data_IF_483077401449
#
_entry.id   IF_483077401449
#
_cell.length_a   1.000
_cell.length_b   1.000
_cell.length_c   1.000
_cell.angle_alpha   90.00
_cell.angle_beta   90.00
_cell.angle_gamma   90.00
#
_symmetry.space_group_name_H-M   'P 1'
#
loop_
_entity.id
_entity.type
_entity.pdbx_description
1 polymer ?
#
# COMPACT_ATOMS: atom_id res chain seq x y z
N UNK A 1 10.86 -20.72 7.44
CA UNK A 1 11.24 -19.92 6.25
C UNK A 1 10.90 -18.27 6.54
N UNK A 2 11.62 -16.97 6.89
CA UNK A 2 11.23 -16.38 7.23
C UNK A 2 10.81 -15.45 5.99
N UNK A 3 9.61 -14.80 6.35
CA UNK A 3 9.02 -14.40 5.29
C UNK A 3 9.33 -12.92 5.39
N UNK A 4 10.12 -12.16 3.83
CA UNK A 4 10.60 -11.23 3.68
C UNK A 4 9.41 -10.02 3.94
N UNK A 5 9.86 -9.32 4.90
CA UNK A 5 8.64 -7.92 5.43
C UNK A 5 8.89 -6.72 4.55
N UNK A 6 8.15 -5.99 4.06
CA UNK A 6 8.75 -4.50 3.56
C UNK A 6 7.51 -3.59 4.14
N UNK A 7 7.74 -2.25 5.23
CA UNK A 7 7.12 -1.75 5.68
C UNK A 7 6.93 -0.29 5.82
N UNK A 8 6.07 0.37 5.21
CA UNK A 8 5.48 1.93 5.47
C UNK A 8 4.78 1.90 6.90
N UNK A 9 5.27 2.82 7.60
CA UNK A 9 4.33 3.39 8.51
C UNK A 9 4.63 5.19 8.89
N UNK A 10 3.52 6.09 9.47
CA UNK A 10 3.45 7.13 9.69
C UNK A 10 2.50 6.99 11.19
N UNK A 11 3.17 8.32 11.99
CA UNK A 11 2.29 8.42 13.31
C UNK A 11 1.67 10.40 12.64
N UNK A 12 0.95 10.11 12.95
CA UNK A 12 0.02 11.38 12.88
C UNK A 12 -1.05 11.64 14.12
N UNK A 13 -1.31 12.95 14.23
CA UNK A 13 -2.46 13.05 15.50
C UNK A 13 -3.78 13.36 15.18
N UNK A 14 -4.39 12.71 15.49
CA UNK A 14 -6.11 12.82 15.23
C UNK A 14 -6.74 13.12 16.58
N UNK A 15 -8.16 13.09 16.72
CA UNK A 15 -8.76 13.36 18.20
C UNK A 15 -9.45 11.62 18.30
N UNK A 16 -9.08 11.98 19.28
CA UNK A 16 -9.75 10.23 20.45
C UNK A 16 -11.13 10.03 20.29
N UNK A 17 -11.61 9.40 19.82
CA UNK A 17 -13.26 8.84 19.56
C UNK A 17 -13.77 8.38 21.26
N UNK A 18 -12.83 8.26 22.26
CA UNK A 18 -13.67 7.91 23.44
C UNK A 18 -13.43 8.96 24.22
N UNK A 19 -13.13 10.72 23.87
CA UNK A 19 -12.88 12.05 25.04
C UNK A 19 -12.73 13.15 24.44
N UNK A 20 -12.86 12.92 22.60
CA UNK A 20 -12.22 14.15 22.02
C UNK A 20 -11.25 14.61 22.53
N UNK A 21 -9.42 14.38 22.54
CA UNK A 21 -8.90 14.68 23.26
C UNK A 21 -8.00 14.75 21.91
N UNK A 22 -7.33 15.09 21.80
CA UNK A 22 -5.81 14.95 20.29
C UNK A 22 -5.23 13.39 20.92
N UNK A 23 -5.10 12.78 20.20
CA UNK A 23 -3.83 11.50 20.31
C UNK A 23 -3.26 10.87 19.33
N UNK A 24 -1.97 10.66 19.39
CA UNK A 24 -1.17 9.89 18.45
C UNK A 24 -1.74 9.00 18.18
N UNK A 25 -1.74 8.51 16.57
CA UNK A 25 -2.17 7.41 15.48
C UNK A 25 -0.96 7.33 14.93
N UNK A 26 -0.96 5.73 14.83
CA UNK A 26 0.31 5.10 14.13
C UNK A 26 -0.47 4.51 13.05
N UNK A 27 -0.43 4.69 11.69
CA UNK A 27 -0.88 3.86 10.27
C UNK A 27 0.40 2.88 9.30
N UNK A 28 -0.09 1.66 9.83
CA UNK A 28 1.02 0.98 8.61
C UNK A 28 0.36 0.17 7.24
N UNK A 29 1.32 0.32 6.27
CA UNK A 29 0.63 -0.58 5.39
C UNK A 29 2.80 -1.77 5.30
N UNK A 30 2.25 -3.01 5.25
CA UNK A 30 2.83 -3.82 5.05
C UNK A 30 3.14 -4.85 3.89
N UNK A 31 3.86 -5.22 2.93
CA UNK A 31 3.76 -6.64 2.28
C UNK A 31 4.33 -7.54 3.27
N UNK A 32 4.31 -8.57 3.84
CA UNK A 32 4.02 -9.79 4.16
C UNK A 32 4.42 -10.70 3.39
N UNK A 33 5.55 -11.75 2.96
CA UNK A 33 5.47 -12.88 1.81
C UNK A 33 4.90 -11.86 0.27
N UNK A 34 3.57 -11.95 0.26
CA UNK A 34 3.09 -12.24 -1.05
C UNK A 34 1.49 -11.57 -0.52
N UNK A 35 1.15 -10.94 0.50
CA UNK A 35 -0.11 -10.28 0.80
C UNK A 35 0.32 -8.83 1.15
N UNK A 36 -0.33 -7.96 1.00
CA UNK A 36 0.00 -6.38 1.32
C UNK A 36 -1.13 -6.65 2.74
N UNK A 37 -1.17 -5.97 3.94
CA UNK A 37 -1.80 -6.00 4.66
C UNK A 37 -1.69 -4.61 5.23
N UNK A 38 -2.32 -3.74 6.54
CA UNK A 38 -2.59 -3.01 6.80
C UNK A 38 -3.06 -2.73 8.11
N UNK A 39 -2.69 -1.69 9.11
CA UNK A 39 -2.72 -1.56 10.43
C UNK A 39 -2.94 -0.07 10.90
N UNK A 40 -4.18 0.32 11.51
CA UNK A 40 -4.17 1.73 12.16
C UNK A 40 -4.14 1.58 13.80
N UNK A 41 -3.24 2.41 14.61
CA UNK A 41 -3.57 1.99 16.02
C UNK A 41 -3.38 3.62 16.81
N UNK A 42 -3.89 3.30 17.99
CA UNK A 42 -3.67 4.35 18.56
C UNK A 42 -4.05 3.93 20.08
N UNK A 43 -3.44 4.89 21.45
CA UNK A 43 -4.38 4.79 22.48
C UNK A 43 -4.16 6.35 23.03
N UNK A 44 -4.91 6.92 23.41
CA UNK A 44 -5.23 7.86 24.42
C UNK A 44 -4.98 8.04 25.19
N UNK A 45 -4.02 9.25 25.71
CA UNK A 45 -3.22 9.39 27.27
C UNK A 45 -4.34 9.86 27.75
N UNK A 46 -5.11 10.78 27.22
CA UNK A 46 -6.10 11.26 28.59
C UNK A 46 -7.03 10.67 28.74
N UNK A 47 -8.04 9.52 28.13
CA UNK A 47 -8.79 8.54 28.93
C UNK A 47 -8.88 6.93 28.56
N UNK A 48 -7.53 6.57 27.97
CA UNK A 48 -6.96 4.94 28.12
C UNK A 48 -7.63 4.29 26.69
N UNK A 49 -8.97 5.36 26.38
CA UNK A 49 -9.29 4.81 24.38
C UNK A 49 -8.22 4.05 23.72
N UNK A 50 -8.40 2.45 23.63
CA UNK A 50 -7.29 1.97 22.62
C UNK A 50 -7.98 1.66 21.16
N UNK A 51 -7.08 1.84 20.66
CA UNK A 51 -7.92 1.29 18.92
C UNK A 51 -6.92 0.06 18.16
N UNK A 52 -7.48 -0.86 17.73
CA UNK A 52 -5.93 -1.08 16.63
C UNK A 52 -8.08 -1.66 15.24
N UNK A 53 -7.71 -1.39 14.17
CA UNK A 53 -8.38 -1.57 12.75
C UNK A 53 -7.46 -2.01 11.52
N UNK A 54 -8.18 -3.13 11.28
CA UNK A 54 -7.17 -3.54 10.15
C UNK A 54 -7.91 -4.33 9.66
N UNK A 55 -7.37 -4.97 8.25
CA UNK A 55 -8.22 -5.98 7.45
C UNK A 55 -9.00 -5.28 6.43
N UNK A 56 -9.20 -6.01 5.41
CA UNK A 56 -9.95 -5.49 3.84
C UNK A 56 -9.18 -4.41 3.06
N UNK A 57 -9.62 -4.26 2.44
CA UNK A 57 -8.71 -2.50 1.37
C UNK A 57 -8.11 -1.87 2.47
N UNK A 58 -6.73 -1.43 1.92
CA UNK A 58 -6.03 -0.23 2.32
C UNK A 58 -7.04 1.30 2.07
N UNK A 59 -7.18 2.18 3.39
CA UNK A 59 -8.49 3.15 3.13
C UNK A 59 -8.03 4.02 2.57
N UNK A 60 -8.31 4.83 1.92
CA UNK A 60 -7.62 6.16 0.63
C UNK A 60 -7.54 7.57 1.97
N UNK A 61 -7.42 7.43 2.89
CA UNK A 61 -7.25 8.67 3.82
C UNK A 61 -5.71 7.71 4.51
N UNK A 62 -5.33 6.43 5.07
CA UNK A 62 -3.93 5.77 5.29
C UNK A 62 -3.15 6.16 4.05
N UNK A 63 -4.00 5.24 3.29
CA UNK A 63 -3.02 5.26 1.59
C UNK A 63 -2.36 6.69 1.16
N UNK A 64 -3.20 7.73 1.50
CA UNK A 64 -3.08 9.24 1.23
C UNK A 64 -2.07 9.82 2.45
N UNK A 65 -2.06 9.58 3.04
CA UNK A 65 -0.89 9.73 4.36
C UNK A 65 0.38 9.33 4.19
N UNK A 66 0.41 8.09 4.00
CA UNK A 66 1.43 6.95 3.52
C UNK A 66 2.60 8.15 2.59
N UNK A 67 2.22 8.10 1.45
CA UNK A 67 1.95 8.77 0.17
C UNK A 67 2.74 10.07 0.38
N UNK A 68 2.10 10.68 1.15
CA UNK A 68 2.18 12.38 1.49
C UNK A 68 3.72 12.25 2.17
N UNK A 69 3.78 10.83 3.13
CA UNK A 69 5.34 10.86 4.35
C UNK A 69 6.28 10.91 3.34
N UNK A 70 6.18 9.52 3.10
CA UNK A 70 7.37 8.25 2.29
C UNK A 70 7.57 9.18 0.36
N UNK A 71 6.17 9.69 0.09
CA UNK A 71 6.08 10.11 -1.49
C UNK A 71 6.32 8.65 -1.96
N UNK A 72 5.99 8.86 -3.66
CA UNK A 72 5.23 7.81 -4.20
C UNK A 72 6.60 6.88 -5.13
N UNK A 73 6.69 5.57 -4.60
CA UNK A 73 7.48 4.11 -5.24
C UNK A 73 6.84 4.56 -7.00
N UNK A 74 7.97 3.97 -7.83
CA UNK A 74 7.73 4.22 -8.99
C UNK A 74 7.94 2.45 -9.67
N UNK A 75 7.12 1.81 -10.16
CA UNK A 75 7.70 0.97 -10.83
C UNK A 75 8.15 0.90 -11.85
N UNK A 76 9.44 0.07 -12.34
CA UNK A 76 10.30 0.15 -12.94
C UNK A 76 10.54 -1.93 -14.08
N UNK A 77 10.32 -1.41 -15.25
CA UNK A 77 10.00 -2.78 -15.74
C UNK A 77 11.61 -2.74 -17.24
N UNK A 78 12.57 -3.33 -17.11
CA UNK A 78 13.21 -3.73 -17.98
C UNK A 78 13.36 -4.32 -19.41
N UNK A 79 13.46 -3.54 -20.45
CA UNK A 79 13.56 -4.26 -21.73
C UNK A 79 14.15 -6.20 -21.59
N UNK A 80 13.53 -6.79 -22.48
CA UNK A 80 12.89 -6.73 -23.17
C UNK A 80 11.61 -7.23 -22.48
N UNK A 81 10.35 -6.45 -22.94
CA UNK A 81 8.83 -6.85 -21.80
C UNK A 81 7.91 -7.93 -22.30
N UNK A 82 7.68 -8.64 -21.10
CA UNK A 82 6.59 -9.86 -21.24
C UNK A 82 4.97 -8.98 -21.42
N UNK A 83 4.98 -8.32 -22.42
CA UNK A 83 3.30 -7.33 -21.86
C UNK A 83 2.11 -8.39 -21.45
N UNK A 84 2.43 -9.79 -21.95
CA UNK A 84 1.21 -10.31 -21.73
C UNK A 84 1.33 -10.97 -20.30
N UNK A 85 2.32 -11.13 -19.82
CA UNK A 85 2.74 -11.89 -18.23
C UNK A 85 2.31 -10.52 -17.87
N UNK A 86 2.66 -9.62 -18.02
CA UNK A 86 2.60 -7.61 -17.15
C UNK A 86 0.98 -7.61 -17.15
N UNK A 87 0.68 -7.68 -18.24
CA UNK A 87 -1.17 -7.50 -17.80
C UNK A 87 -2.03 -8.68 -17.32
N UNK A 88 -1.38 -9.80 -17.17
CA UNK A 88 -2.03 -10.41 -16.33
C UNK A 88 -2.08 -10.76 -14.91
N UNK A 89 -0.75 -9.68 -14.27
CA UNK A 89 -0.16 -9.59 -13.02
C UNK A 89 -1.12 -8.53 -12.45
N UNK A 90 -0.59 -7.19 -13.57
CA UNK A 90 -1.51 -6.06 -13.12
C UNK A 90 -3.24 -6.13 -12.95
N UNK A 91 -4.14 -7.15 -13.59
CA UNK A 91 -5.05 -7.23 -13.37
C UNK A 91 -5.43 -8.56 -12.32
N UNK A 92 -4.44 -9.07 -11.88
CA UNK A 92 -4.91 -9.85 -10.96
C UNK A 92 -4.34 -9.23 -9.54
N UNK A 93 -3.80 -8.37 -9.63
CA UNK A 93 -3.14 -7.71 -7.98
C UNK A 93 -4.17 -6.10 -8.22
N UNK A 94 -4.54 -5.48 -9.08
CA UNK A 94 -5.46 -3.95 -9.17
C UNK A 94 -6.78 -4.82 -9.24
N UNK A 95 -7.51 -6.10 -9.69
CA UNK A 95 -8.82 -6.02 -9.75
C UNK A 95 -9.51 -5.57 -10.82
N UNK A 96 -8.54 -5.18 -12.18
CA UNK A 96 -9.10 -4.31 -13.48
C UNK A 96 -8.88 -5.15 -14.37
N UNK A 97 -10.25 -5.16 -14.99
CA UNK A 97 -10.69 -5.98 -16.38
C UNK A 97 -9.61 -5.80 -17.83
N UNK A 98 -9.73 -6.29 -18.71
CA UNK A 98 -8.72 -5.87 -19.84
C UNK A 98 -8.79 -4.59 -20.85
N UNK A 99 -10.40 -3.68 -20.34
CA UNK A 99 -10.52 -2.47 -20.94
C UNK A 99 -9.42 -1.21 -19.99
N UNK A 100 -9.56 -1.87 -18.78
CA UNK A 100 -8.40 -1.06 -17.91
C UNK A 100 -6.93 -1.27 -18.27
N UNK A 101 -7.29 -2.47 -17.89
CA UNK A 101 -5.42 -2.75 -17.89
C UNK A 101 -4.08 -2.33 -19.32
N UNK A 102 -4.67 -2.31 -20.08
CA UNK A 102 -3.79 -1.36 -21.44
C UNK A 102 -3.07 0.05 -20.84
N UNK A 103 -4.43 0.41 -19.95
CA UNK A 103 -3.50 1.74 -19.84
C UNK A 103 -2.56 1.94 -18.69
N UNK A 104 -3.11 0.93 -17.30
CA UNK A 104 -1.93 1.10 -16.92
C UNK A 104 -0.49 0.01 -17.11
N UNK A 105 -0.89 -0.49 -18.37
CA UNK A 105 0.48 -1.09 -18.97
C UNK A 105 1.53 -0.19 -19.49
N UNK A 106 0.56 0.77 -20.44
CA UNK A 106 1.49 1.77 -20.89
C UNK A 106 2.07 2.70 -20.01
N UNK A 107 1.44 3.05 -19.11
CA UNK A 107 2.23 3.89 -17.55
C UNK A 107 3.38 2.91 -17.14
N UNK A 108 3.01 2.10 -17.10
CA UNK A 108 3.97 0.95 -16.47
C UNK A 108 5.74 0.64 -17.78
N UNK A 109 5.24 0.66 -18.56
CA UNK A 109 6.29 0.58 -19.63
C UNK A 109 6.89 1.98 -19.91
N UNK A 110 6.32 3.63 -19.53
CA UNK A 110 7.06 4.42 -19.18
C UNK A 110 7.59 4.82 -18.07
N UNK A 111 7.39 3.91 -17.21
CA UNK A 111 7.70 4.05 -16.18
C UNK A 111 7.06 4.97 -14.89
N UNK A 112 6.41 5.42 -15.49
CA UNK A 112 4.98 6.49 -14.55
C UNK A 112 4.23 5.70 -13.65
N UNK A 113 3.89 4.26 -13.59
CA UNK A 113 2.82 4.21 -12.44
C UNK A 113 3.67 4.12 -11.36
N UNK A 114 3.20 4.65 -10.37
CA UNK A 114 3.42 4.63 -9.10
C UNK A 114 2.67 3.97 -7.78
N UNK A 115 2.73 3.79 -7.10
CA UNK A 115 1.96 3.94 -5.54
C UNK A 115 2.85 3.92 -4.11
N UNK A 116 2.09 3.61 -3.04
CA UNK A 116 3.30 2.94 -2.13
C UNK A 116 4.40 2.12 -2.19
N UNK A 117 5.33 2.08 -1.00
CA UNK A 117 6.65 0.77 -1.46
C UNK A 117 5.95 -0.26 -0.98
N UNK A 118 5.06 -0.50 -0.30
CA UNK A 118 4.32 -2.27 -0.61
C UNK A 118 3.98 -2.71 -1.55
N UNK A 119 2.84 -1.55 -2.40
CA UNK A 119 2.13 -1.73 -3.06
C UNK A 119 3.12 -1.87 -4.34
N UNK A 120 4.39 -0.97 -4.52
CA UNK A 120 5.35 -1.30 -5.55
C UNK A 120 5.82 -2.27 -6.06
N UNK A 121 5.97 -2.90 -4.14
CA UNK A 121 7.25 -4.15 -4.13
C UNK A 121 6.23 -5.30 -4.78
N UNK A 122 4.78 -5.23 -4.04
CA UNK A 122 4.13 -6.60 -4.41
C UNK A 122 4.31 -6.66 -5.92
N UNK A 123 3.88 -5.55 -6.90
CA UNK A 123 3.72 -5.66 -8.42
C UNK A 123 5.48 -6.17 -8.83
N UNK A 124 6.52 -5.97 -8.22
CA UNK A 124 7.69 -6.08 -8.75
C UNK A 124 8.02 -7.96 -8.35
N UNK A 125 7.67 -7.96 -6.96
CA UNK A 125 7.72 -10.03 -6.68
C UNK A 125 7.03 -10.51 -7.35
N UNK A 126 5.65 -10.10 -7.85
CA UNK A 126 4.87 -11.12 -8.94
C UNK A 126 4.99 -10.81 -10.35
N UNK A 127 6.21 -9.81 -11.05
CA UNK A 127 6.57 -9.96 -11.84
C UNK A 127 8.25 -10.27 -12.37
N UNK A 128 9.03 -10.60 -11.39
CA UNK A 128 9.84 -11.29 -10.92
C UNK A 128 9.57 -13.03 -11.29
N UNK A 129 8.94 -13.49 -10.77
CA UNK A 129 8.14 -14.83 -10.47
C UNK A 129 8.11 -15.28 -11.80
#
# INVERSE_FOLDING_TARGET
MEKSILVDSIRYSAVCQGCGAEAEWCGVQALVGEELRWDVESTCPACGFALAVCGGDLPEELRGRLLSEHGRARLQVAPPTRNAAIMRVLRAELGIGLDGVRAVLEQVLAGQYSGTMPEMELLARKLRA
#
